data_IF_622468524450
#
_entry.id   IF_622468524450
#
_cell.length_a   1.000
_cell.length_b   1.000
_cell.length_c   1.000
_cell.angle_alpha   90.00
_cell.angle_beta   90.00
_cell.angle_gamma   90.00
#
_symmetry.space_group_name_H-M   'P 1'
#
loop_
_entity.id
_entity.type
_entity.pdbx_description
1 polymer ?
#
# COMPACT_ATOMS: atom_id res chain seq x y z
N UNK A 1 0.58 -13.76 21.42
CA UNK A 1 -0.89 -14.02 20.09
C UNK A 1 -0.92 -15.20 19.93
N UNK A 2 -2.61 -15.69 19.73
CA UNK A 2 -2.93 -17.13 19.84
C UNK A 2 -1.38 -17.79 18.25
N UNK A 3 -0.82 -19.09 18.42
CA UNK A 3 -0.31 -19.58 17.04
C UNK A 3 -1.76 -19.24 15.78
N UNK A 4 -2.48 -19.93 16.09
CA UNK A 4 -3.65 -19.79 15.05
C UNK A 4 -3.85 -18.22 14.35
N UNK A 5 -3.79 -17.19 15.02
CA UNK A 5 -3.87 -15.97 14.35
C UNK A 5 -3.08 -15.24 13.65
N UNK A 6 -1.24 -15.59 14.17
CA UNK A 6 -0.43 -15.26 13.16
C UNK A 6 -0.43 -16.49 12.35
N UNK A 7 -0.84 -17.77 12.31
CA UNK A 7 -0.74 -18.63 10.60
C UNK A 7 -1.56 -18.15 10.17
N UNK A 8 -2.77 -17.39 10.32
CA UNK A 8 -3.65 -17.06 9.25
C UNK A 8 -3.38 -15.67 9.00
N UNK A 9 -2.61 -14.62 9.40
CA UNK A 9 -1.78 -13.12 9.52
C UNK A 9 -1.34 -13.53 7.71
N UNK A 10 0.08 -14.54 8.30
CA UNK A 10 1.16 -15.15 7.45
C UNK A 10 0.27 -15.16 6.21
N UNK A 11 -0.27 -16.64 6.31
CA UNK A 11 -1.06 -16.94 5.13
C UNK A 11 -2.12 -15.43 4.17
N UNK A 12 -2.67 -14.82 4.78
CA UNK A 12 -3.75 -13.73 4.06
C UNK A 12 -2.49 -12.50 3.58
N UNK A 13 -1.50 -12.53 4.33
CA UNK A 13 -0.69 -11.31 3.90
C UNK A 13 0.46 -12.03 2.43
N UNK A 14 0.44 -13.49 3.02
CA UNK A 14 1.35 -14.12 1.74
C UNK A 14 0.40 -13.86 0.67
N UNK A 15 -0.89 -14.27 0.53
CA UNK A 15 -1.94 -14.61 -0.67
C UNK A 15 -2.26 -12.92 -1.08
N UNK A 16 -2.02 -12.13 -0.27
CA UNK A 16 -2.21 -11.01 -0.94
C UNK A 16 -1.00 -10.22 -1.30
N UNK A 17 0.07 -10.66 -1.42
CA UNK A 17 1.42 -10.26 -1.90
C UNK A 17 1.86 -11.25 -3.52
N UNK A 18 1.23 -12.76 -3.69
CA UNK A 18 0.66 -13.08 -4.39
C UNK A 18 -0.55 -12.30 -5.50
N UNK A 19 -1.37 -12.46 -5.00
CA UNK A 19 -2.32 -11.66 -6.08
C UNK A 19 -1.55 -10.18 -6.69
N UNK A 20 -0.69 -9.65 -5.63
CA UNK A 20 -0.54 -8.29 -5.99
C UNK A 20 0.42 -8.55 -7.17
N UNK A 21 0.95 -9.39 -7.14
CA UNK A 21 2.08 -9.68 -8.09
C UNK A 21 1.95 -10.27 -9.32
N UNK A 22 0.69 -10.75 -9.06
CA UNK A 22 -0.23 -11.59 -10.40
C UNK A 22 -1.12 -10.21 -11.03
N UNK A 23 -1.61 -9.21 -10.28
CA UNK A 23 -2.02 -7.88 -10.50
C UNK A 23 -0.95 -7.08 -11.85
N UNK A 24 0.06 -6.88 -11.03
CA UNK A 24 1.05 -6.08 -11.43
C UNK A 24 1.76 -6.65 -13.05
N UNK A 25 1.47 -8.03 -13.30
CA UNK A 25 2.02 -8.73 -14.35
C UNK A 25 1.12 -8.85 -15.59
N UNK A 26 -0.49 -9.20 -15.15
CA UNK A 26 -1.40 -9.50 -15.99
C UNK A 26 -2.38 -8.42 -16.12
N UNK A 27 -2.77 -7.93 -14.99
CA UNK A 27 -4.05 -7.27 -14.93
C UNK A 27 -3.86 -5.87 -15.13
N UNK A 28 -2.55 -5.32 -14.88
CA UNK A 28 -2.33 -4.00 -15.00
C UNK A 28 -2.16 -3.39 -16.54
N UNK A 29 -1.55 -4.18 -17.14
CA UNK A 29 -1.10 -4.39 -18.83
C UNK A 29 -2.01 -4.66 -19.58
N UNK A 30 -2.76 -5.53 -19.37
CA UNK A 30 -4.20 -6.26 -19.73
C UNK A 30 -5.13 -5.13 -20.12
N UNK A 31 -5.24 -4.52 -19.09
CA UNK A 31 -6.44 -2.92 -18.56
C UNK A 31 -6.05 -2.29 -19.41
N UNK A 32 -4.52 -1.64 -19.02
CA UNK A 32 -3.93 -0.26 -20.35
C UNK A 32 -4.06 -0.98 -21.56
N UNK A 33 -4.00 -2.23 -22.11
CA UNK A 33 -4.32 -3.02 -23.85
C UNK A 33 -5.78 -2.66 -24.05
N UNK A 34 -6.41 -2.94 -23.38
CA UNK A 34 -7.75 -2.93 -23.51
C UNK A 34 -8.63 -1.27 -23.59
N UNK A 35 -7.44 -0.42 -22.51
CA UNK A 35 -8.16 1.08 -22.72
C UNK A 35 -7.44 1.55 -24.08
N UNK A 36 -6.48 1.20 -24.88
CA UNK A 36 -5.72 1.94 -25.86
C UNK A 36 -6.64 1.22 -26.92
N UNK A 37 -7.19 0.37 -27.12
CA UNK A 37 -8.11 -0.34 -28.21
C UNK A 37 -9.00 0.56 -28.34
N UNK A 38 -9.65 0.96 -26.99
CA UNK A 38 -10.36 1.84 -27.42
C UNK A 38 -10.61 3.45 -27.71
N UNK A 39 -9.19 3.56 -27.37
CA UNK A 39 -8.90 5.25 -26.78
C UNK A 39 -7.16 4.95 -27.22
N UNK A 40 -6.90 5.00 -29.01
CA UNK A 40 -5.40 5.09 -29.00
C UNK A 40 -4.76 6.66 -28.77
N UNK A 41 -5.50 7.37 -28.33
CA UNK A 41 -4.98 8.52 -28.20
C UNK A 41 -4.26 8.70 -26.88
N UNK A 42 -4.33 7.36 -25.70
CA UNK A 42 -4.09 7.45 -24.48
C UNK A 42 -2.39 6.82 -24.93
N UNK A 43 -2.18 6.24 -26.21
CA UNK A 43 -0.80 5.41 -25.93
C UNK A 43 0.35 6.44 -25.47
N UNK A 44 0.65 7.34 -25.42
CA UNK A 44 1.74 7.66 -24.82
C UNK A 44 1.54 7.95 -23.50
N UNK A 45 0.49 7.74 -22.70
CA UNK A 45 0.37 7.89 -21.12
C UNK A 45 0.05 6.26 -20.49
N UNK A 46 -0.07 5.92 -21.72
CA UNK A 46 0.09 4.36 -20.99
C UNK A 46 1.33 3.74 -20.44
N UNK A 47 2.48 4.00 -20.79
CA UNK A 47 3.56 3.33 -19.95
C UNK A 47 3.71 4.44 -18.87
N UNK A 48 3.50 5.60 -18.26
CA UNK A 48 3.33 6.50 -17.24
C UNK A 48 2.57 5.72 -16.05
N UNK A 49 1.11 5.51 -16.93
CA UNK A 49 0.23 5.00 -16.30
C UNK A 49 0.41 3.66 -15.32
N UNK A 50 1.25 2.72 -16.43
CA UNK A 50 1.90 1.05 -15.58
C UNK A 50 2.68 1.46 -14.41
N UNK A 51 3.92 2.38 -14.95
CA UNK A 51 4.73 2.96 -14.28
C UNK A 51 4.28 3.46 -12.51
N UNK A 52 3.42 4.12 -12.85
CA UNK A 52 2.47 4.68 -11.54
C UNK A 52 1.85 3.69 -10.55
N UNK A 53 1.32 2.62 -11.57
CA UNK A 53 0.39 1.38 -10.62
C UNK A 53 1.29 0.98 -10.27
N UNK A 54 2.57 0.02 -10.88
CA UNK A 54 3.75 -0.56 -10.23
C UNK A 54 4.44 0.14 -8.77
N UNK A 55 4.70 1.24 -8.84
CA UNK A 55 5.08 2.13 -7.60
C UNK A 55 3.75 2.11 -6.49
N UNK A 56 2.64 2.29 -6.65
CA UNK A 56 1.69 1.99 -5.99
C UNK A 56 1.50 0.55 -5.30
N UNK A 57 1.82 -0.21 -6.44
CA UNK A 57 2.00 -1.97 -5.42
C UNK A 57 2.88 -2.00 -4.91
N UNK A 58 4.09 -1.37 -5.31
CA UNK A 58 5.76 -1.76 -4.72
C UNK A 58 5.54 -1.27 -3.26
N UNK A 59 4.64 -0.04 -3.12
CA UNK A 59 4.72 0.74 -1.75
C UNK A 59 3.61 -0.57 -0.90
N UNK A 60 2.84 -0.94 -0.97
CA UNK A 60 2.18 -2.28 -0.08
C UNK A 60 2.29 -3.35 -0.45
N UNK A 61 3.44 -4.35 -1.25
CA UNK A 61 4.15 -5.34 -1.11
C UNK A 61 5.26 -5.03 -0.39
N UNK A 62 5.72 -3.80 -0.54
CA UNK A 62 6.76 -3.14 1.21
C UNK A 62 5.82 -3.46 2.36
N UNK A 63 5.01 -2.96 2.93
CA UNK A 63 4.01 -3.05 4.30
C UNK A 63 3.67 -4.30 4.42
N UNK A 64 3.41 -4.95 3.37
CA UNK A 64 3.09 -6.44 3.38
C UNK A 64 3.88 -7.19 4.06
N UNK A 65 5.31 -7.25 3.56
CA UNK A 65 6.94 -7.82 4.24
C UNK A 65 6.92 -7.28 5.34
N UNK A 66 6.96 -6.00 5.54
CA UNK A 66 7.23 -5.66 6.52
C UNK A 66 5.62 -6.23 7.52
N UNK A 67 4.91 -6.25 7.53
CA UNK A 67 3.71 -6.88 8.09
C UNK A 67 4.50 -8.44 8.30
N UNK A 68 4.47 -9.63 7.30
CA UNK A 68 5.17 -10.28 7.74
C UNK A 68 6.55 -10.66 8.52
N UNK A 69 7.55 -9.91 8.82
CA UNK A 69 8.46 -9.51 9.68
C UNK A 69 8.25 -9.23 11.07
N UNK A 70 7.21 -8.52 11.05
CA UNK A 70 6.47 -8.29 12.60
C UNK A 70 5.71 -9.67 13.28
N UNK A 71 5.33 -9.98 12.38
CA UNK A 71 4.14 -11.00 12.88
C UNK A 71 5.24 -12.40 13.40
N UNK A 72 6.51 -12.33 12.77
CA UNK A 72 7.08 -13.67 12.79
C UNK A 72 8.23 -13.15 14.06
N UNK A 73 8.54 -11.78 14.23
CA UNK A 73 8.94 -11.27 15.77
C UNK A 73 8.30 -11.45 16.64
N UNK A 74 6.79 -11.01 16.40
CA UNK A 74 5.53 -11.21 17.62
C UNK A 74 5.59 -12.61 17.92
N UNK A 75 5.70 -13.66 17.11
CA UNK A 75 5.99 -14.80 17.39
C UNK A 75 6.97 -15.57 18.36
N UNK A 76 7.60 -14.90 18.20
CA UNK A 76 9.63 -15.25 18.58
C UNK A 76 9.57 -14.15 19.85
N UNK A 77 8.46 -13.82 21.19
CA UNK A 77 8.61 -12.92 21.90
C UNK A 77 9.60 -11.75 21.57
N UNK A 78 10.35 -11.19 20.47
CA UNK A 78 11.39 -10.24 20.58
C UNK A 78 10.65 -9.13 19.92
N UNK A 79 9.88 -9.18 20.38
CA UNK A 79 8.86 -7.75 19.79
C UNK A 79 9.24 -6.01 19.93
N UNK A 80 9.66 -6.43 21.61
CA UNK A 80 9.43 -4.94 21.60
C UNK A 80 10.66 -3.72 21.75
N UNK A 81 12.17 -4.29 20.93
CA UNK A 81 13.29 -3.18 21.00
C UNK A 81 12.81 -2.99 19.17
N UNK A 82 12.33 -4.02 18.34
CA UNK A 82 12.92 -3.46 16.92
C UNK A 82 11.32 -3.37 16.39
N UNK A 83 10.18 -3.56 17.05
CA UNK A 83 8.80 -2.72 16.46
C UNK A 83 8.91 -1.97 15.84
N UNK A 84 9.54 -0.53 16.83
CA UNK A 84 9.28 0.88 16.77
C UNK A 84 9.92 1.25 15.04
N UNK A 85 11.38 0.54 15.00
CA UNK A 85 12.19 0.67 13.64
C UNK A 85 10.94 0.49 12.27
N UNK A 86 10.33 -0.62 12.66
CA UNK A 86 9.37 -1.54 11.61
C UNK A 86 8.38 -0.63 11.62
N UNK A 87 7.58 0.01 12.26
CA UNK A 87 6.10 0.57 12.33
C UNK A 87 6.82 2.10 11.32
N UNK A 88 8.04 2.81 11.94
CA UNK A 88 8.29 4.21 11.00
C UNK A 88 8.08 3.69 9.64
N UNK A 89 8.84 2.73 9.33
CA UNK A 89 9.11 2.06 8.00
C UNK A 89 7.69 1.89 7.28
N UNK A 90 7.22 1.36 7.97
CA UNK A 90 5.31 1.34 7.53
C UNK A 90 4.82 2.73 7.45
N UNK A 91 5.36 3.78 8.13
CA UNK A 91 4.09 4.81 8.06
C UNK A 91 4.98 5.72 6.89
N UNK A 92 6.18 5.42 6.66
CA UNK A 92 7.48 6.18 5.39
C UNK A 92 6.52 5.22 4.01
N UNK A 93 6.18 4.25 4.12
CA UNK A 93 6.12 3.66 2.45
C UNK A 93 4.43 4.01 2.57
N UNK A 94 3.29 4.03 3.56
CA UNK A 94 1.99 5.03 3.46
C UNK A 94 2.30 6.74 2.76
N UNK A 95 3.37 7.03 3.33
CA UNK A 95 3.46 8.80 3.17
C UNK A 95 4.15 8.43 1.79
N UNK A 96 4.80 7.83 1.08
CA UNK A 96 5.07 7.85 -0.47
C UNK A 96 4.06 7.54 -0.85
N UNK A 97 3.42 6.53 -0.85
CA UNK A 97 2.06 6.34 -1.45
C UNK A 97 1.02 7.10 -1.56
N UNK A 98 0.68 7.97 -0.22
CA UNK A 98 -0.27 9.08 -0.48
C UNK A 98 0.25 10.06 -1.48
N UNK A 99 1.83 10.76 -1.61
CA UNK A 99 2.34 11.44 -2.11
C UNK A 99 2.03 10.91 -3.85
N UNK A 100 2.52 10.01 -3.66
CA UNK A 100 1.49 9.02 -5.21
C UNK A 100 0.51 8.95 -5.69
N UNK A 101 -0.32 8.83 -4.58
CA UNK A 101 -1.69 9.49 -4.81
C UNK A 101 -2.36 10.45 -5.55
N UNK A 102 -1.80 11.29 -4.82
CA UNK A 102 -1.70 13.04 -5.26
C UNK A 102 -1.39 13.41 -6.39
N UNK A 103 -0.22 13.09 -6.63
CA UNK A 103 0.23 13.20 -7.92
C UNK A 103 -0.15 12.81 -8.95
N UNK A 104 -0.54 11.02 -9.17
CA UNK A 104 -1.35 10.34 -10.04
C UNK A 104 -2.37 11.22 -10.40
N UNK A 105 -3.65 11.38 -9.47
CA UNK A 105 -4.40 12.11 -9.30
C UNK A 105 -4.36 13.72 -10.08
N UNK A 106 -3.61 14.58 -9.72
CA UNK A 106 -3.21 15.86 -10.14
C UNK A 106 -2.90 15.59 -12.11
N UNK A 107 -2.16 15.08 -12.18
CA UNK A 107 -1.69 14.24 -13.70
C UNK A 107 -2.91 13.78 -14.40
N UNK A 108 -3.44 13.32 -13.01
CA UNK A 108 -4.52 12.39 -14.68
C UNK A 108 -6.08 13.75 -14.86
N UNK A 109 -6.72 14.86 -13.68
CA UNK A 109 -7.00 15.52 -14.04
C UNK A 109 -6.29 16.73 -14.96
N UNK A 110 -5.28 17.17 -15.05
CA UNK A 110 -4.80 17.85 -16.01
C UNK A 110 -4.46 17.25 -17.40
N UNK A 111 -4.50 16.27 -18.00
CA UNK A 111 -4.55 15.85 -19.04
C UNK A 111 -6.15 14.66 -19.49
N UNK A 112 -7.21 15.18 -18.42
CA UNK A 112 -8.52 15.72 -18.50
C UNK A 112 -8.87 13.53 -18.78
N UNK A 113 -8.10 12.86 -18.08
CA UNK A 113 -8.67 11.64 -18.34
C UNK A 113 -8.82 11.03 -16.75
N UNK A 114 -10.18 11.09 -16.47
CA UNK A 114 -10.61 10.90 -14.98
C UNK A 114 -11.77 9.66 -15.19
N UNK A 115 -11.43 8.72 -15.78
CA UNK A 115 -12.34 7.40 -15.50
C UNK A 115 -12.85 6.98 -13.87
N UNK A 116 -13.85 7.07 -13.92
CA UNK A 116 -14.37 6.40 -12.49
C UNK A 116 -13.92 5.57 -12.19
N UNK A 117 -13.86 4.95 -12.48
CA UNK A 117 -12.68 3.38 -12.20
C UNK A 117 -11.74 3.88 -11.17
N UNK A 118 -10.92 4.59 -12.22
CA UNK A 118 -9.26 5.12 -11.46
C UNK A 118 -9.28 6.24 -10.53
N UNK A 119 -10.58 6.89 -10.66
CA UNK A 119 -10.85 7.90 -9.45
C UNK A 119 -11.58 7.34 -8.34
N UNK A 120 -11.88 5.91 -8.28
CA UNK A 120 -12.78 5.28 -7.23
C UNK A 120 -11.18 4.50 -6.20
N UNK A 121 -10.22 4.32 -7.30
CA UNK A 121 -9.11 3.25 -6.73
C UNK A 121 -8.07 4.60 -6.02
N UNK A 122 -8.37 5.34 -6.68
CA UNK A 122 -7.38 6.61 -5.97
C UNK A 122 -7.89 7.21 -4.62
N UNK A 123 -8.98 7.24 -4.97
CA UNK A 123 -9.36 7.56 -3.31
C UNK A 123 -9.77 7.03 -2.24
N UNK A 124 -9.86 5.71 -2.83
CA UNK A 124 -10.46 4.17 -2.00
C UNK A 124 -8.99 4.40 -1.12
N UNK A 125 -7.68 4.08 -1.90
CA UNK A 125 -6.88 3.76 -2.11
C UNK A 125 -6.07 4.84 -0.70
N UNK A 126 -5.82 5.85 -1.27
CA UNK A 126 -5.83 7.09 -0.89
C UNK A 126 -6.17 7.39 0.74
N UNK A 127 -7.92 7.26 0.96
CA UNK A 127 -8.45 7.06 2.27
C UNK A 127 -7.70 6.09 3.20
N UNK A 128 -7.41 4.69 2.66
CA UNK A 128 -6.92 3.89 3.33
C UNK A 128 -5.79 4.15 4.18
N UNK A 129 -5.03 4.78 3.19
CA UNK A 129 -3.85 4.98 2.94
C UNK A 129 -3.63 5.98 4.58
N UNK A 130 -4.23 7.36 4.21
CA UNK A 130 -4.75 7.86 5.45
C UNK A 130 -4.88 7.42 7.04
N UNK A 131 -6.04 6.76 7.12
CA UNK A 131 -6.60 6.16 7.92
C UNK A 131 -5.49 4.78 8.95
N UNK A 132 -4.72 4.76 7.80
CA UNK A 132 -3.53 3.79 8.49
C UNK A 132 -2.62 4.61 8.76
N UNK A 133 -1.87 5.62 9.03
CA UNK A 133 -1.22 6.18 8.82
C UNK A 133 -1.03 6.78 10.14
N UNK A 134 -2.47 7.62 10.45
CA UNK A 134 -3.26 7.76 11.25
C UNK A 134 -3.38 6.85 12.38
N UNK A 135 -3.83 5.66 12.50
CA UNK A 135 -3.73 4.96 13.44
C UNK A 135 -2.71 4.52 13.85
N UNK A 136 -1.68 4.18 13.11
CA UNK A 136 -0.17 3.84 13.39
C UNK A 136 0.38 4.92 14.44
N UNK A 137 0.44 6.09 14.17
CA UNK A 137 0.94 7.46 14.74
C UNK A 137 -0.11 7.31 16.39
N UNK A 138 -1.12 7.13 15.95
CA UNK A 138 -1.88 7.36 17.47
C UNK A 138 -1.63 5.84 18.00
N UNK A 139 -1.34 5.01 17.71
CA UNK A 139 -0.62 3.79 18.47
C UNK A 139 0.79 3.87 18.99
N UNK A 140 1.93 4.59 18.08
CA UNK A 140 2.57 5.23 18.62
C UNK A 140 2.71 6.15 19.72
N UNK A 141 1.99 7.28 19.71
CA UNK A 141 1.39 8.68 20.88
C UNK A 141 1.10 7.31 21.91
N UNK A 142 0.45 6.79 21.92
CA UNK A 142 -0.18 5.94 23.14
C UNK A 142 0.13 5.16 24.13
N UNK A 143 1.66 4.12 23.22
CA UNK A 143 3.18 4.11 23.97
C UNK A 143 3.41 4.92 24.73
N UNK A 144 3.82 6.06 24.10
CA UNK A 144 4.83 7.43 25.21
C UNK A 144 4.27 7.71 26.08
N UNK A 145 2.83 8.15 26.04
CA UNK A 145 2.28 8.40 27.51
C UNK A 145 2.39 7.34 28.40
N UNK A 146 2.02 5.79 28.41
CA UNK A 146 2.65 4.57 29.21
C UNK A 146 3.80 4.60 29.79
N UNK A 147 4.57 5.44 28.85
CA UNK A 147 6.34 5.60 29.48
C UNK A 147 6.50 6.56 30.50
N UNK A 148 5.46 7.67 30.33
CA UNK A 148 5.77 8.84 31.25
C UNK A 148 4.91 9.02 32.85
N UNK A 149 4.30 8.02 32.51
CA UNK A 149 2.60 7.58 33.88
C UNK A 149 2.88 6.47 34.59
N UNK A 150 4.45 6.18 34.37
CA UNK A 150 4.54 4.74 35.62
C UNK A 150 6.08 5.14 36.04
#
# INVERSE_FOLDING_TARGET
>A
MRRETSFVLIAVLFVLLTLSVFAQVWVLPTEVGNVIDVFPEVQPVAVPSVVWGVLAIVCWQGIAVIGLRLVALARDHKFEASAKGWIHAIIGCLLVFIVLVVSAFIALIMMGYATPGVMLGLMGGGILAVVAVVSLVAFLGNRRYQYLAG
#
